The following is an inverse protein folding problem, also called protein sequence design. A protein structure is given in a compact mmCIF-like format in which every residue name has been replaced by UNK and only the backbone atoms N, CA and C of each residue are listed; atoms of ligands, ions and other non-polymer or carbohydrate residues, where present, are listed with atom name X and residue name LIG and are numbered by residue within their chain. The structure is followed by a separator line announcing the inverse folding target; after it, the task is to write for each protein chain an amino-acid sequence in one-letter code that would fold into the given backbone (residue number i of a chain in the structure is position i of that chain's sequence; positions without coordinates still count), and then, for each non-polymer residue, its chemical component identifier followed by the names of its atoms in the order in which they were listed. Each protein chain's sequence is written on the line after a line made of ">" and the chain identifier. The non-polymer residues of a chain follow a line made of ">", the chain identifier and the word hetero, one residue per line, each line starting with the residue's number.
data_IF_225113928608
#
_entry.id   IF_225113928608
#
_cell.length_a   1.000
_cell.length_b   1.000
_cell.length_c   1.000
_cell.angle_alpha   90.00
_cell.angle_beta   90.00
_cell.angle_gamma   90.00
#
_symmetry.space_group_name_H-M   'P 1'
#
loop_
_entity.id
_entity.type
_entity.pdbx_description
1 polymer ?
#
# COMPACT_ATOMS: atom_id res chain seq x y z
N UNK A 1 8.72 19.59 -20.86
CA UNK A 1 8.03 18.59 -20.02
C UNK A 1 8.71 18.35 -18.56
N UNK A 2 8.13 19.43 -17.60
CA UNK A 2 8.39 19.09 -16.39
C UNK A 2 7.92 18.33 -15.51
N UNK A 3 8.84 16.98 -15.17
CA UNK A 3 8.72 15.83 -13.96
C UNK A 3 7.42 16.61 -13.06
N UNK A 4 6.43 16.59 -12.88
CA UNK A 4 5.61 17.22 -12.06
C UNK A 4 6.20 15.59 -10.81
N UNK A 5 7.25 16.20 -9.92
CA UNK A 5 7.76 15.11 -8.59
C UNK A 5 6.21 15.31 -7.94
N UNK A 6 5.52 14.52 -7.71
CA UNK A 6 4.50 14.60 -6.50
C UNK A 6 5.44 14.77 -5.08
N UNK A 7 5.84 15.68 -4.57
CA UNK A 7 6.23 15.72 -3.18
C UNK A 7 5.55 16.13 -2.26
N UNK A 8 5.08 15.70 -1.47
CA UNK A 8 4.52 16.00 -0.21
C UNK A 8 4.94 17.17 0.29
N UNK A 9 4.31 17.68 1.30
CA UNK A 9 4.90 18.74 1.81
C UNK A 9 6.36 18.43 2.89
N UNK A 10 6.86 19.44 3.30
CA UNK A 10 8.20 18.95 4.01
C UNK A 10 8.40 18.31 4.74
N UNK A 11 7.33 17.77 5.82
CA UNK A 11 6.80 17.11 6.68
C UNK A 11 6.74 15.78 6.29
N UNK A 12 6.42 15.47 5.03
CA UNK A 12 5.92 14.01 4.54
C UNK A 12 7.21 13.26 4.62
N UNK A 13 7.81 12.18 5.90
CA UNK A 13 8.45 11.20 5.61
C UNK A 13 8.48 10.08 4.53
N UNK A 14 7.14 9.66 4.43
CA UNK A 14 6.61 8.74 3.31
C UNK A 14 5.35 9.11 2.26
N UNK A 15 5.63 8.48 1.36
CA UNK A 15 4.33 8.78 0.77
C UNK A 15 4.80 7.99 -0.65
N UNK A 16 3.76 7.79 -1.53
CA UNK A 16 4.06 6.71 -3.14
C UNK A 16 2.79 7.27 -3.95
N UNK A 17 2.94 7.09 -5.08
CA UNK A 17 2.48 7.35 -6.17
C UNK A 17 2.52 7.03 -7.24
N UNK A 18 1.48 7.30 -8.28
CA UNK A 18 1.85 6.07 -9.63
C UNK A 18 0.99 7.14 -10.98
N UNK A 19 2.72 7.59 -11.32
CA UNK A 19 2.38 8.46 -12.34
C UNK A 19 2.06 8.34 -13.98
N UNK A 20 1.19 9.72 -14.23
CA UNK A 20 0.78 9.17 -15.90
C UNK A 20 1.91 8.39 -16.81
N UNK A 21 3.30 8.60 -16.57
CA UNK A 21 4.84 8.02 -17.10
C UNK A 21 4.42 6.41 -16.58
N UNK A 22 3.85 6.16 -16.35
CA UNK A 22 3.33 4.09 -15.63
C UNK A 22 4.64 4.00 -15.09
N UNK A 23 4.93 5.03 -14.09
CA UNK A 23 6.24 4.51 -13.38
C UNK A 23 5.47 4.47 -11.84
N UNK A 24 5.42 3.73 -10.37
CA UNK A 24 5.09 3.33 -9.61
C UNK A 24 6.46 4.17 -8.64
N UNK A 25 6.22 5.29 -7.58
CA UNK A 25 7.47 5.66 -6.62
C UNK A 25 7.05 5.60 -5.77
N UNK A 26 7.93 4.80 -4.79
CA UNK A 26 8.23 5.30 -3.27
C UNK A 26 9.45 6.06 -2.80
N UNK A 27 8.71 7.08 -2.15
CA UNK A 27 9.36 8.04 -1.17
C UNK A 27 9.85 7.93 0.21
N UNK A 28 10.89 8.45 0.65
CA UNK A 28 11.04 8.64 1.77
C UNK A 28 12.38 9.58 2.06
N UNK A 29 11.59 10.64 3.28
CA UNK A 29 12.55 11.30 3.32
C UNK A 29 13.33 11.74 4.85
N UNK A 30 14.00 10.89 5.40
CA UNK A 30 14.69 10.77 6.89
C UNK A 30 15.52 11.93 7.12
N UNK A 31 16.43 12.11 5.61
CA UNK A 31 17.28 13.36 5.58
C UNK A 31 17.39 13.81 4.10
N UNK A 32 16.16 14.36 3.23
CA UNK A 32 16.33 14.80 2.24
C UNK A 32 15.37 13.52 1.11
N UNK A 33 15.54 13.70 0.05
CA UNK A 33 14.42 13.01 -0.95
C UNK A 33 15.30 11.84 -0.99
N UNK A 34 15.24 10.42 -1.06
CA UNK A 34 14.94 9.38 -1.80
C UNK A 34 14.37 8.73 -1.82
N UNK A 35 14.41 7.83 -2.94
CA UNK A 35 13.15 7.20 -3.85
C UNK A 35 13.71 5.52 -4.45
N UNK A 36 12.68 4.94 -4.66
CA UNK A 36 12.61 3.96 -5.30
C UNK A 36 11.65 3.68 -6.41
N UNK A 37 11.78 3.40 -7.48
CA UNK A 37 10.45 3.06 -8.80
C UNK A 37 10.58 1.73 -9.18
N UNK A 38 9.32 1.37 -9.89
CA UNK A 38 9.35 0.37 -10.75
C UNK A 38 8.51 1.04 -12.15
N UNK A 39 7.76 0.04 -13.09
CA UNK A 39 7.26 0.39 -13.91
C UNK A 39 5.88 -0.55 -13.72
N UNK A 40 4.91 -0.17 -13.99
CA UNK A 40 3.61 -0.59 -14.38
C UNK A 40 2.85 -0.76 -15.41
N UNK A 41 1.97 -1.83 -15.42
CA UNK A 41 1.16 -1.98 -16.55
C UNK A 41 0.10 -1.67 -16.42
N UNK A 42 0.13 0.15 -16.86
CA UNK A 42 -1.08 1.39 -16.36
C UNK A 42 -1.93 1.23 -17.58
N UNK A 43 -3.29 -0.03 -18.05
CA UNK A 43 -3.64 -0.34 -19.19
C UNK A 43 -5.06 -0.35 -18.87
N UNK A 44 -5.71 0.41 -17.97
CA UNK A 44 -6.65 0.75 -18.00
C UNK A 44 -7.52 -1.16 -17.29
N UNK A 45 -7.11 -1.75 -16.82
CA UNK A 45 -7.49 -3.13 -15.77
C UNK A 45 -6.88 -2.10 -14.49
N UNK A 46 -7.72 -3.22 -13.49
CA UNK A 46 -7.37 -3.28 -12.06
C UNK A 46 -5.73 -3.88 -11.93
N UNK A 47 -4.84 -3.15 -11.52
CA UNK A 47 -3.46 -3.52 -10.70
C UNK A 47 -3.38 -4.02 -9.12
N UNK A 48 -2.97 -4.91 -8.77
CA UNK A 48 -2.72 -4.83 -7.60
C UNK A 48 -1.58 -4.36 -7.34
N UNK A 49 -1.59 -3.74 -6.27
CA UNK A 49 0.01 -2.96 -5.98
C UNK A 49 0.36 -3.39 -4.29
N UNK A 50 1.58 -3.99 -4.51
CA UNK A 50 2.26 -3.57 -2.73
C UNK A 50 3.16 -3.88 -3.14
N UNK A 51 3.80 -2.68 -1.82
CA UNK A 51 5.14 -2.32 -1.81
C UNK A 51 5.40 -2.68 -0.14
N UNK A 52 6.94 -3.41 0.29
CA UNK A 52 6.77 -4.10 1.63
C UNK A 52 8.56 -3.39 1.66
N UNK A 53 8.24 -3.43 3.29
CA UNK A 53 9.54 -2.69 3.77
C UNK A 53 10.13 -3.99 4.73
N UNK A 54 11.84 -4.66 4.61
CA UNK A 54 12.33 -5.10 5.58
C UNK A 54 13.13 -4.46 6.64
N UNK A 55 12.68 -5.00 7.83
CA UNK A 55 13.65 -4.64 8.52
C UNK A 55 14.35 -2.86 8.79
N UNK A 56 13.68 -2.14 8.54
CA UNK A 56 13.97 -0.58 8.25
C UNK A 56 14.95 0.12 6.34
N UNK A 57 15.66 -1.22 5.79
CA UNK A 57 16.38 -1.14 4.72
C UNK A 57 15.74 -1.17 3.49
N UNK A 58 15.20 -2.42 3.33
CA UNK A 58 14.89 -3.23 1.94
C UNK A 58 13.51 -3.02 1.52
N UNK A 59 13.07 -2.20 0.19
CA UNK A 59 12.03 -1.81 -0.10
C UNK A 59 11.81 -2.67 -1.79
N UNK A 60 10.76 -3.77 -1.21
CA UNK A 60 10.37 -4.57 -2.78
C UNK A 60 9.22 -4.31 -2.90
N UNK A 61 8.94 -4.00 -4.26
CA UNK A 61 7.61 -3.67 -4.98
C UNK A 61 6.88 -5.45 -5.57
N UNK A 62 5.45 -5.23 -5.55
CA UNK A 62 4.96 -6.49 -6.11
C UNK A 62 3.70 -5.78 -7.01
N UNK A 63 3.90 -6.08 -8.31
CA UNK A 63 2.44 -5.85 -9.32
C UNK A 63 2.19 -7.32 -9.75
N UNK A 64 0.31 -7.33 -9.40
CA UNK A 64 -0.34 -8.69 -9.22
C UNK A 64 -0.09 -9.76 -9.33
N UNK A 65 0.55 -9.44 -7.61
CA UNK A 65 1.19 -10.69 -6.44
C UNK A 65 2.42 -11.14 -7.07
N UNK A 66 3.11 -10.59 -7.87
CA UNK A 66 4.39 -11.20 -8.18
C UNK A 66 5.08 -9.79 -7.96
N UNK A 67 6.62 -10.76 -7.85
CA UNK A 67 7.76 -9.47 -7.13
C UNK A 67 8.15 -8.76 -8.43
N UNK A 68 8.87 -7.88 -8.63
CA UNK A 68 9.48 -6.76 -9.13
C UNK A 68 10.67 -7.13 -9.16
N UNK A 69 12.09 -6.95 -10.01
CA UNK A 69 12.97 -6.74 -9.73
C UNK A 69 13.62 -5.61 -8.95
N UNK A 70 12.63 -4.12 -9.51
CA UNK A 70 13.01 -3.08 -8.36
C UNK A 70 13.20 -3.20 -7.34
N UNK A 71 14.04 -4.11 -6.53
CA UNK A 71 14.66 -3.60 -4.97
C UNK A 71 15.26 -2.77 -4.56
N UNK A 72 15.49 -1.87 -3.60
CA UNK A 72 16.26 -0.58 -3.41
C UNK A 72 16.14 -0.87 -1.61
N UNK A 73 17.85 0.03 -1.25
CA UNK A 73 18.24 -0.12 0.09
C UNK A 73 17.83 1.41 0.43
N UNK A 74 16.89 1.51 1.00
CA UNK A 74 16.91 3.06 1.77
C UNK A 74 17.07 3.09 3.03
N UNK A 75 17.65 4.21 3.34
CA UNK A 75 17.26 4.83 4.78
C UNK A 75 15.92 4.55 5.54
N UNK A 76 16.56 4.02 6.90
CA UNK A 76 15.45 4.13 7.59
C UNK A 76 14.35 5.35 7.73
N UNK A 77 13.04 4.93 7.34
CA UNK A 77 11.94 5.90 7.38
C UNK A 77 11.98 6.57 8.93
N UNK A 78 11.64 7.66 8.96
CA UNK A 78 11.11 8.63 10.66
C UNK A 78 9.66 8.53 10.73
N UNK A 79 9.27 8.29 11.83
CA UNK A 79 7.85 8.15 12.07
C UNK A 79 7.42 9.66 12.11
N UNK A 80 6.36 10.14 11.57
CA UNK A 80 5.90 11.78 11.97
C UNK A 80 4.52 11.76 12.66
N UNK A 81 3.75 12.85 12.75
CA UNK A 81 2.27 12.80 13.29
C UNK A 81 1.62 13.23 12.22
N UNK A 82 1.87 13.66 10.83
CA UNK A 82 1.18 13.94 9.93
C UNK A 82 -0.16 12.77 9.62
N UNK A 83 -1.16 13.20 9.02
CA UNK A 83 -2.19 12.53 8.45
C UNK A 83 -2.01 11.84 7.56
N UNK A 84 -2.53 10.69 7.18
CA UNK A 84 -2.39 9.90 6.37
C UNK A 84 -3.02 10.73 5.21
N UNK A 85 -2.93 10.56 4.27
CA UNK A 85 -3.70 11.46 2.95
C UNK A 85 -3.60 10.14 1.78
N UNK A 86 -5.12 9.98 0.83
CA UNK A 86 -5.42 9.11 -0.23
C UNK A 86 -5.72 10.00 -1.18
N UNK A 87 -5.10 9.82 -2.46
CA UNK A 87 -5.69 10.68 -3.74
C UNK A 87 -5.38 11.73 -3.60
N UNK A 88 -4.37 12.22 -2.66
CA UNK A 88 -3.70 13.90 -2.26
C UNK A 88 -2.43 13.83 -1.53
N UNK A 89 -1.80 14.79 -2.70
CA UNK A 89 -0.34 15.36 -1.89
C UNK A 89 -0.08 15.91 -0.85
N UNK A 90 -1.25 17.11 -0.40
CA UNK A 90 -1.06 17.92 0.22
C UNK A 90 -1.05 19.43 -0.01
N UNK A 91 -0.49 19.22 -1.66
CA UNK A 91 -0.01 20.42 -2.29
C UNK A 91 -1.05 20.91 -3.25
N UNK A 92 -2.44 20.23 -3.64
CA UNK A 92 -3.56 20.58 -4.13
C UNK A 92 -2.94 19.79 -5.21
N UNK A 93 -2.23 18.59 -5.64
CA UNK A 93 -1.99 17.37 -6.64
C UNK A 93 -3.18 16.43 -5.81
N UNK A 94 -4.15 16.21 -6.81
CA UNK A 94 -4.95 15.11 -6.59
C UNK A 94 -4.34 13.79 -7.55
N UNK A 95 -4.63 12.15 -7.04
CA UNK A 95 -4.69 11.64 -7.82
C UNK A 95 -5.71 11.29 -8.66
N UNK A 96 -5.28 11.02 -10.22
CA UNK A 96 -6.50 10.81 -11.15
C UNK A 96 -6.82 9.23 -11.32
N UNK A 97 -7.52 8.63 -10.77
CA UNK A 97 -7.47 6.93 -10.72
C UNK A 97 -8.88 6.86 -9.52
N UNK A 98 -8.86 5.29 -9.59
CA UNK A 98 -9.91 4.89 -8.65
C UNK A 98 -8.74 3.89 -7.90
N UNK A 99 -9.36 3.96 -6.11
CA UNK A 99 -8.27 2.82 -5.47
C UNK A 99 -9.81 2.03 -4.41
N UNK A 100 -9.59 0.69 -4.66
CA UNK A 100 -10.17 -0.49 -3.77
C UNK A 100 -9.28 -1.06 -2.88
N UNK A 101 -9.81 -1.41 -2.07
CA UNK A 101 -8.65 -2.26 -0.65
C UNK A 101 -7.85 -2.15 -0.24
N UNK A 102 -7.88 -0.64 -0.16
CA UNK A 102 -6.84 -0.15 0.80
C UNK A 102 -6.23 -1.28 2.38
N UNK A 103 -5.44 -1.12 2.67
CA UNK A 103 -4.99 -1.72 3.68
C UNK A 103 -3.12 -1.47 4.17
N UNK A 104 -3.20 -1.34 4.82
CA UNK A 104 -2.07 -0.78 5.64
C UNK A 104 -1.26 -1.67 6.44
N UNK A 105 0.10 -3.05 6.61
CA UNK A 105 0.32 -3.26 7.81
C UNK A 105 1.52 -3.05 8.00
N UNK A 106 1.77 -2.89 9.62
CA UNK A 106 2.87 -2.86 10.89
C UNK A 106 4.21 -3.77 10.75
N UNK A 107 4.09 -4.93 9.43
CA UNK A 107 5.00 -5.44 9.14
C UNK A 107 5.21 -5.72 7.93
N UNK A 108 6.45 -6.37 7.42
CA UNK A 108 6.74 -7.21 6.14
C UNK A 108 5.13 -8.14 5.87
N UNK A 109 4.72 -8.41 4.49
CA UNK A 109 3.82 -9.30 4.50
C UNK A 109 4.70 -10.26 3.49
N UNK A 110 4.66 -11.93 3.29
CA UNK A 110 5.26 -12.89 2.80
C UNK A 110 4.46 -12.73 1.05
N UNK A 111 5.49 -13.28 0.20
CA UNK A 111 4.99 -13.51 -1.06
C UNK A 111 3.33 -14.13 -1.23
N UNK A 112 3.23 -14.82 -0.52
CA UNK A 112 1.84 -15.67 -0.21
C UNK A 112 1.13 -14.76 0.50
N UNK A 113 1.51 -14.25 0.95
CA UNK A 113 0.16 -13.41 1.95
C UNK A 113 -0.11 -12.11 0.92
N UNK A 114 0.30 -11.54 0.01
CA UNK A 114 0.49 -10.76 -1.00
C UNK A 114 -0.96 -11.43 -1.70
N UNK A 115 -0.29 -12.65 -2.38
CA UNK A 115 -0.82 -13.50 -3.70
C UNK A 115 -2.59 -13.13 -2.88
N UNK A 116 -2.94 -14.23 -1.85
CA UNK A 116 -3.70 -14.30 -1.19
C UNK A 116 -4.87 -12.78 -0.75
N UNK A 117 -4.01 -11.86 -0.28
CA UNK A 117 -4.65 -10.65 -0.26
C UNK A 117 -5.00 -9.92 -1.82
N UNK A 118 -5.02 -10.37 -2.72
CA UNK A 118 -5.04 -10.20 -4.11
C UNK A 118 -6.61 -11.34 -4.50
N UNK A 119 -6.27 -11.94 -4.14
CA UNK A 119 -7.23 -13.04 -4.44
C UNK A 119 -8.68 -13.05 -3.65
N UNK A 120 -8.31 -12.99 -1.96
CA UNK A 120 -9.41 -13.27 -1.16
C UNK A 120 -9.62 -11.43 -1.01
N UNK A 121 -9.05 -10.56 -0.95
CA UNK A 121 -9.04 -8.92 -0.14
C UNK A 121 -8.52 -9.30 1.43
N UNK A 122 -8.69 -8.08 1.64
CA UNK A 122 -8.28 -7.82 3.07
C UNK A 122 -8.93 -8.31 4.10
N UNK A 123 -10.19 -8.65 3.86
CA UNK A 123 -11.45 -9.08 4.62
C UNK A 123 -10.71 -10.50 5.71
N UNK A 124 -9.69 -11.55 5.10
CA UNK A 124 -9.11 -12.44 5.76
C UNK A 124 -8.23 -11.92 6.50
N UNK A 125 -7.55 -10.96 6.33
CA UNK A 125 -6.90 -9.88 7.72
C UNK A 125 -7.48 -9.33 8.99
N UNK A 126 -9.03 -9.75 8.68
CA UNK A 126 -10.21 -8.87 9.42
C UNK A 126 -10.72 -9.99 10.39
N UNK A 127 -10.64 -11.04 10.10
CA UNK A 127 -11.53 -12.51 10.75
C UNK A 127 -10.29 -12.83 11.56
N UNK A 128 -10.38 -11.97 13.09
CA UNK A 128 -9.87 -12.66 13.58
C UNK A 128 -10.36 -13.92 13.99
N UNK A 129 -9.18 -14.66 13.98
CA UNK A 129 -9.34 -15.85 14.10
C UNK A 129 -10.80 -17.08 15.01
N UNK A 130 -11.70 -17.05 13.78
CA UNK A 130 -12.84 -17.49 14.62
C UNK A 130 -12.22 -19.07 15.20
N UNK A 131 -11.27 -19.61 14.77
CA UNK A 131 -10.80 -20.88 15.79
C UNK A 131 -11.11 -20.57 17.27
N UNK A 132 -12.37 -20.47 17.95
CA UNK A 132 -12.57 -20.36 19.09
C UNK A 132 -13.79 -19.92 19.27
N UNK A 133 -14.37 -18.72 18.67
CA UNK A 133 -15.87 -18.36 18.71
C UNK A 133 -17.15 -18.84 17.62
N UNK A 134 -17.54 -19.41 18.21
CA UNK A 134 -19.26 -19.51 17.86
C UNK A 134 -19.48 -18.18 17.07
N UNK A 135 -19.46 -17.98 16.07
CA UNK A 135 -20.09 -16.78 15.17
C UNK A 135 -21.58 -17.50 15.05
N UNK A 136 -22.65 -17.14 15.83
CA UNK A 136 -23.78 -17.03 15.78
C UNK A 136 -24.12 -15.84 14.82
N UNK A 137 -24.71 -15.63 13.96
CA UNK A 137 -25.57 -15.11 13.30
C UNK A 137 -26.83 -15.07 13.92
N UNK A 138 -27.26 -13.89 14.39
CA UNK A 138 -28.48 -13.44 14.72
C UNK A 138 -29.51 -14.20 13.87
N UNK A 139 -29.80 -14.89 12.90
CA UNK A 139 -31.00 -15.36 12.06
C UNK A 139 -31.00 -16.76 12.99
N UNK A 140 -30.05 -17.26 13.66
CA UNK A 140 -30.12 -18.39 14.41
C UNK A 140 -31.03 -18.17 15.69
N UNK A 141 -31.36 -17.23 16.26
CA UNK A 141 -31.55 -16.85 17.60
C UNK A 141 -33.23 -16.49 17.47
N UNK A 142 -33.60 -16.16 16.36
CA UNK A 142 -35.25 -15.68 16.48
C UNK A 142 -36.36 -16.66 16.76
N UNK A 143 -35.40 -17.76 16.07
CA UNK A 143 -36.83 -19.19 15.78
C UNK A 143 -36.36 -20.20 17.19
N UNK A 144 -36.23 -19.81 18.90
CA UNK A 144 -36.09 -20.42 19.95
C UNK A 144 -37.15 -19.57 20.90
N UNK A 145 -37.84 -19.02 20.39
CA UNK A 145 -39.36 -18.42 21.42
C UNK A 145 -40.33 -18.07 20.58
#
# INVERSE_FOLDING_TARGET
>A
MSKTSGGGPKEDNFHTWTGKDKVWDYENQPNGQTHAATKIPLDDEWIHLTVTRNGNKTVSFYINGEADDATNDLPTARGNDVNIRVGDDGKRNKGAGTIDKLVIFRRELSVEEIKSLMQEGGEKFLDVEHTGKLTTTWVGIKNRF
#
